data_IF_956704219075
#
_entry.id   IF_956704219075
#
_cell.length_a   1.000
_cell.length_b   1.000
_cell.length_c   1.000
_cell.angle_alpha   90.00
_cell.angle_beta   90.00
_cell.angle_gamma   90.00
#
_symmetry.space_group_name_H-M   'P 1'
#
loop_
_entity.id
_entity.type
_entity.pdbx_description
1 polymer ?
#
# COMPACT_ATOMS: atom_id res chain seq x y z
N UNK A 1 1.70 -18.56 8.05
CA UNK A 1 1.95 -17.27 7.40
C UNK A 1 0.03 -16.86 7.49
N UNK A 2 -0.34 -16.09 8.02
CA UNK A 2 -1.33 -15.73 7.70
C UNK A 2 -1.25 -14.10 8.61
N UNK A 3 -0.25 -13.06 7.57
CA UNK A 3 -0.70 -11.44 7.65
C UNK A 3 -0.52 -11.07 6.26
N UNK A 4 -0.56 -11.29 5.38
CA UNK A 4 -0.35 -10.47 3.92
C UNK A 4 -1.89 -10.37 3.28
N UNK A 5 -2.55 -11.52 3.26
CA UNK A 5 -3.43 -12.04 2.65
C UNK A 5 -4.66 -10.38 3.31
N UNK A 6 -4.60 -9.71 4.56
CA UNK A 6 -5.99 -8.84 4.65
C UNK A 6 -5.94 -7.54 4.68
N UNK A 7 -4.30 -6.92 3.94
CA UNK A 7 -4.05 -6.03 3.30
C UNK A 7 -4.64 -5.59 1.97
N UNK A 8 -4.16 -6.75 0.93
CA UNK A 8 -4.68 -6.37 -0.27
C UNK A 8 -6.34 -6.36 -0.69
N UNK A 9 -7.12 -6.55 0.56
CA UNK A 9 -8.44 -6.39 0.10
C UNK A 9 -9.30 -4.46 1.10
N UNK A 10 -8.31 -4.24 2.11
CA UNK A 10 -8.38 -2.67 2.62
C UNK A 10 -8.52 -2.06 1.26
N UNK A 11 -7.22 -1.85 0.64
CA UNK A 11 -7.08 -0.74 -0.20
C UNK A 11 -8.00 -1.01 -1.56
N UNK A 12 -8.33 -1.67 -1.61
CA UNK A 12 -8.54 -2.27 -2.99
C UNK A 12 -10.62 -2.33 -3.17
N UNK A 13 -10.83 -2.05 -1.96
CA UNK A 13 -12.36 -1.38 -1.82
C UNK A 13 -12.43 -0.50 -2.89
N UNK A 14 -13.81 -0.71 -3.99
CA UNK A 14 -14.25 0.26 -4.63
C UNK A 14 -15.22 1.47 -3.68
N UNK A 15 -14.98 2.34 -3.73
CA UNK A 15 -15.59 3.90 -3.09
C UNK A 15 -17.07 4.43 -4.26
N UNK A 16 -18.12 4.05 -4.58
CA UNK A 16 -19.11 4.45 -5.28
C UNK A 16 -19.71 5.82 -5.38
N UNK A 17 -19.21 6.74 -4.31
CA UNK A 17 -20.00 7.86 -5.27
C UNK A 17 -18.30 8.52 -5.90
N UNK A 18 -17.31 8.19 -5.64
CA UNK A 18 -15.72 8.40 -5.94
C UNK A 18 -15.55 8.24 -7.60
N UNK A 19 -15.18 9.12 -8.05
CA UNK A 19 -14.91 9.31 -9.62
C UNK A 19 -13.57 9.88 -9.97
N UNK A 20 -13.38 10.12 -11.39
CA UNK A 20 -12.03 11.03 -11.87
C UNK A 20 -12.27 12.31 -11.70
N UNK A 21 -13.29 12.97 -11.48
CA UNK A 21 -13.43 14.30 -10.68
C UNK A 21 -12.93 14.45 -9.68
N UNK A 22 -12.51 13.36 -8.49
CA UNK A 22 -12.28 13.82 -7.03
C UNK A 22 -10.41 13.81 -7.35
N UNK A 23 -9.79 13.45 -8.46
CA UNK A 23 -8.56 13.07 -8.23
C UNK A 23 -8.08 14.50 -8.57
N UNK A 24 -7.17 15.10 -8.00
CA UNK A 24 -6.15 15.85 -8.54
C UNK A 24 -5.58 15.14 -10.42
N UNK A 25 -5.69 15.59 -11.18
CA UNK A 25 -5.25 14.99 -12.79
C UNK A 25 -3.62 15.60 -12.81
N UNK A 26 -3.53 16.81 -11.94
CA UNK A 26 -2.35 17.25 -11.62
C UNK A 26 -1.37 16.07 -11.48
N UNK A 27 -1.60 15.98 -10.02
CA UNK A 27 -1.18 14.51 -9.43
C UNK A 27 -0.77 13.34 -10.48
N UNK A 28 -1.91 13.24 -10.86
CA UNK A 28 -1.77 11.66 -11.75
C UNK A 28 -0.65 11.82 -13.03
N UNK A 29 -0.95 13.23 -13.38
CA UNK A 29 -0.06 13.59 -14.70
C UNK A 29 1.34 13.70 -14.38
N UNK A 30 1.36 14.00 -13.18
CA UNK A 30 2.55 14.41 -12.77
C UNK A 30 3.74 12.55 -12.39
N UNK A 31 2.50 12.10 -11.87
CA UNK A 31 3.33 10.88 -11.48
C UNK A 31 3.28 9.78 -12.85
N UNK A 32 2.44 9.71 -13.57
CA UNK A 32 2.89 9.55 -14.41
C UNK A 32 3.89 9.45 -15.57
N UNK A 33 4.27 11.20 -15.59
CA UNK A 33 5.85 11.49 -16.41
C UNK A 33 6.76 10.91 -15.50
N UNK A 34 6.83 10.68 -13.95
CA UNK A 34 8.20 10.11 -13.23
C UNK A 34 7.68 8.34 -13.63
N UNK A 35 7.01 7.94 -13.78
CA UNK A 35 6.76 6.47 -14.22
C UNK A 35 7.06 5.89 -15.55
N UNK A 36 6.80 6.85 -15.79
CA UNK A 36 7.78 7.07 -17.89
C UNK A 36 9.17 7.37 -17.48
N UNK A 37 9.66 8.09 -17.05
CA UNK A 37 11.00 8.27 -16.89
C UNK A 37 11.33 7.21 -15.83
N UNK A 38 11.07 6.87 -14.77
CA UNK A 38 11.59 5.45 -14.43
C UNK A 38 11.90 3.47 -15.38
N UNK A 39 10.22 4.03 -16.08
CA UNK A 39 10.18 2.80 -17.15
C UNK A 39 9.85 2.71 -18.40
N UNK A 40 10.52 3.25 -19.47
CA UNK A 40 10.26 4.03 -20.51
C UNK A 40 9.63 2.73 -21.38
N UNK A 41 9.57 2.04 -21.44
CA UNK A 41 9.54 0.32 -22.29
C UNK A 41 8.19 -0.22 -21.39
N UNK A 42 8.02 0.32 -20.76
CA UNK A 42 6.79 -0.09 -19.66
C UNK A 42 4.91 -0.02 -20.61
N UNK A 43 4.46 -0.82 -20.90
CA UNK A 43 3.29 -1.12 -21.51
C UNK A 43 2.32 -0.36 -21.39
N UNK A 44 2.14 0.20 -20.07
CA UNK A 44 1.72 1.27 -19.50
C UNK A 44 1.39 2.96 -19.88
N UNK A 45 2.43 2.95 -20.47
CA UNK A 45 2.75 4.03 -21.06
C UNK A 45 1.70 4.67 -21.80
N UNK A 46 1.41 3.66 -22.73
CA UNK A 46 0.28 3.80 -24.09
C UNK A 46 -0.82 3.98 -23.61
N UNK A 47 -1.24 3.73 -22.32
CA UNK A 47 -2.35 3.35 -21.57
C UNK A 47 -2.92 4.71 -21.52
N UNK A 48 -4.49 4.81 -21.40
CA UNK A 48 -5.82 6.17 -20.72
C UNK A 48 -5.35 6.01 -19.23
N UNK A 49 -5.45 7.52 -18.85
CA UNK A 49 -5.27 7.54 -17.53
C UNK A 49 -6.18 6.80 -16.53
N UNK A 50 -7.46 6.77 -17.10
CA UNK A 50 -8.26 5.55 -16.40
C UNK A 50 -7.76 4.28 -16.09
N UNK A 51 -7.20 3.86 -17.65
CA UNK A 51 -6.40 2.16 -17.61
C UNK A 51 -5.36 2.41 -16.84
N UNK A 52 -4.09 3.40 -16.61
CA UNK A 52 -3.10 3.64 -16.08
C UNK A 52 -3.72 3.34 -14.11
N UNK A 53 -4.69 4.13 -14.21
CA UNK A 53 -5.50 4.35 -12.86
C UNK A 53 -5.83 2.60 -12.18
N UNK A 54 -6.25 1.52 -13.31
CA UNK A 54 -6.89 0.52 -13.14
C UNK A 54 -5.57 -0.43 -13.24
N UNK A 55 -4.29 -0.17 -13.66
CA UNK A 55 -3.36 -1.22 -13.31
C UNK A 55 -2.62 -1.16 -12.63
N UNK A 56 -2.48 0.46 -12.16
CA UNK A 56 -2.05 0.50 -10.34
C UNK A 56 -2.75 0.08 -9.13
N UNK A 57 -3.88 -0.37 -9.53
CA UNK A 57 -5.27 -0.54 -8.68
C UNK A 57 -5.53 0.94 -7.74
N UNK A 58 -5.99 1.83 -8.45
CA UNK A 58 -6.16 3.13 -8.23
C UNK A 58 -8.01 2.76 -8.72
N UNK A 59 -8.28 2.35 -9.51
CA UNK A 59 -9.68 2.12 -10.35
C UNK A 59 -9.74 0.41 -10.02
N UNK A 60 -11.33 0.31 -9.53
CA UNK A 60 -11.68 -1.04 -9.82
C UNK A 60 -13.01 -1.36 -10.49
N UNK A 61 -13.42 -2.09 -11.39
CA UNK A 61 -14.51 -2.26 -11.80
C UNK A 61 -15.13 -3.67 -11.50
N UNK A 62 -16.06 -3.99 -10.49
CA UNK A 62 -16.64 -5.23 -10.39
C UNK A 62 -17.37 -5.09 -11.41
N UNK A 63 -17.06 -6.99 -11.87
CA UNK A 63 -18.43 -7.18 -13.46
C UNK A 63 -19.52 -7.84 -12.51
N UNK A 64 -19.90 -8.35 -11.72
CA UNK A 64 -20.97 -8.78 -10.81
C UNK A 64 -22.01 -7.34 -10.36
N UNK A 65 -21.47 -6.58 -9.45
CA UNK A 65 -22.52 -5.17 -9.39
C UNK A 65 -22.70 -4.31 -10.20
N UNK A 66 -21.60 -4.17 -11.73
CA UNK A 66 -21.52 -3.74 -12.65
C UNK A 66 -21.03 -2.35 -12.35
N UNK A 67 -20.63 -2.23 -10.53
CA UNK A 67 -19.95 -1.08 -9.96
C UNK A 67 -18.59 -0.56 -11.02
N UNK A 68 -18.23 0.41 -11.15
CA UNK A 68 -16.78 0.89 -10.95
C UNK A 68 -16.54 2.33 -10.00
N UNK A 69 -15.60 2.39 -10.06
CA UNK A 69 -15.09 3.45 -9.28
C UNK A 69 -13.92 3.89 -8.78
N UNK A 70 -13.32 4.34 -7.99
CA UNK A 70 -12.19 5.45 -7.51
C UNK A 70 -11.66 3.87 -6.20
N UNK A 71 -10.47 3.31 -6.03
CA UNK A 71 -10.30 2.37 -4.85
C UNK A 71 -10.04 3.37 -3.65
N UNK A 72 -9.52 2.94 -2.47
CA UNK A 72 -9.36 3.42 -1.09
C UNK A 72 -7.70 3.98 -1.75
N UNK A 73 -6.90 3.09 -1.85
CA UNK A 73 -5.90 3.26 -2.38
C UNK A 73 -5.79 4.80 -3.68
N UNK A 74 -6.52 4.45 -4.43
CA UNK A 74 -6.85 5.84 -5.63
C UNK A 74 -6.88 6.68 -5.17
N UNK A 75 -7.94 6.70 -4.45
CA UNK A 75 -8.53 8.30 -3.28
C UNK A 75 -7.17 8.41 -2.44
N UNK A 76 -7.04 8.17 -1.87
CA UNK A 76 -5.67 8.06 -1.09
C UNK A 76 -3.97 8.43 -1.65
N UNK A 77 -4.28 8.46 -2.73
CA UNK A 77 -2.90 8.62 -3.78
C UNK A 77 -2.64 9.64 -4.71
N UNK A 78 -4.17 9.71 -5.31
CA UNK A 78 -4.26 11.50 -6.24
C UNK A 78 -5.48 11.91 -6.15
N UNK A 79 -6.00 11.46 -4.80
CA UNK A 79 -7.57 12.21 -4.46
C UNK A 79 -7.29 13.95 -3.86
N UNK A 80 -7.89 14.83 -3.83
CA UNK A 80 -8.00 16.16 -3.56
C UNK A 80 -8.35 15.99 -1.91
N UNK A 81 -7.33 16.90 -1.23
CA UNK A 81 -7.50 16.85 0.16
C UNK A 81 -9.01 16.63 1.06
N UNK A 82 -9.96 17.42 0.27
CA UNK A 82 -10.96 17.65 0.86
C UNK A 82 -11.93 16.25 1.09
N UNK A 83 -11.78 15.51 -0.55
CA UNK A 83 -12.32 14.19 -0.93
C UNK A 83 -11.57 13.09 0.08
N UNK A 84 -10.32 12.83 0.40
CA UNK A 84 -9.49 12.27 1.19
C UNK A 84 -10.09 12.23 3.33
N UNK A 85 -10.50 13.92 3.32
CA UNK A 85 -10.53 14.10 4.45
C UNK A 85 -12.10 14.03 4.55
N UNK A 86 -12.98 13.77 3.69
CA UNK A 86 -14.66 13.17 4.06
C UNK A 86 -14.56 11.80 4.08
N UNK A 87 -14.04 10.67 3.23
CA UNK A 87 -13.43 9.29 3.21
C UNK A 87 -12.97 8.72 4.53
N UNK A 88 -11.71 9.16 4.88
CA UNK A 88 -10.55 9.06 5.87
C UNK A 88 -10.53 10.27 6.85
N UNK A 89 -11.90 10.62 7.72
CA UNK A 89 -11.34 11.40 9.01
C UNK A 89 -10.20 11.95 9.47
N UNK A 90 -9.78 10.31 9.84
CA UNK A 90 -8.96 10.01 10.67
C UNK A 90 -7.53 9.89 9.65
N UNK A 91 -7.14 10.22 8.87
CA UNK A 91 -5.99 10.49 8.05
C UNK A 91 -5.14 11.15 8.10
N UNK A 92 -4.42 11.02 9.05
CA UNK A 92 -3.14 11.95 9.49
C UNK A 92 -1.47 11.28 8.97
N UNK A 93 -0.57 11.83 8.05
CA UNK A 93 -0.02 11.30 7.31
C UNK A 93 1.47 12.10 8.51
N UNK A 94 1.68 11.42 9.32
CA UNK A 94 3.43 12.15 9.52
C UNK A 94 4.39 11.48 8.41
N UNK A 95 5.06 12.67 8.42
CA UNK A 95 6.39 12.29 7.40
C UNK A 95 7.42 12.05 8.55
N UNK A 96 7.90 10.57 8.29
CA UNK A 96 8.69 9.87 9.19
C UNK A 96 10.37 9.78 8.44
N UNK A 97 11.29 10.51 8.59
CA UNK A 97 12.50 11.32 7.93
C UNK A 97 13.23 9.64 9.16
N UNK A 98 13.63 8.23 8.02
CA UNK A 98 14.67 7.60 8.50
C UNK A 98 15.58 7.67 8.11
N UNK A 99 16.44 8.02 8.79
CA UNK A 99 18.34 7.73 8.63
C UNK A 99 18.19 6.54 8.22
N UNK A 100 18.71 6.25 6.85
CA UNK A 100 19.42 4.85 6.46
C UNK A 100 18.69 3.64 7.00
N UNK A 101 18.48 2.70 6.64
CA UNK A 101 18.72 1.66 6.78
C UNK A 101 19.71 0.65 7.66
N UNK A 102 20.43 0.96 8.95
CA UNK A 102 20.76 -0.37 9.17
C UNK A 102 19.95 -1.16 9.04
N UNK A 103 20.60 -2.66 8.78
CA UNK A 103 20.44 -3.67 8.56
C UNK A 103 20.68 -4.10 10.09
N UNK A 104 19.16 -3.83 10.95
CA UNK A 104 19.38 -4.57 12.37
C UNK A 104 19.52 -6.31 11.51
N UNK A 105 20.31 -6.84 11.68
CA UNK A 105 20.76 -8.81 12.19
C UNK A 105 20.41 -8.59 13.20
N UNK A 106 18.81 -9.55 12.82
CA UNK A 106 17.81 -10.20 13.85
C UNK A 106 19.14 -11.22 13.46
N UNK A 107 19.80 -11.51 14.32
CA UNK A 107 20.39 -12.76 14.51
C UNK A 107 20.24 -13.21 15.61
N UNK A 108 19.45 -14.15 15.81
CA UNK A 108 18.80 -15.05 17.13
C UNK A 108 19.97 -15.76 17.48
N UNK A 109 20.21 -15.02 18.72
CA UNK A 109 21.49 -15.61 19.85
C UNK A 109 20.10 -16.05 21.00
N UNK A 110 19.48 -17.18 20.76
CA UNK A 110 19.48 -18.30 21.67
C UNK A 110 20.08 -19.60 21.26
N UNK A 111 21.36 -19.65 21.91
CA UNK A 111 21.65 -21.33 22.01
C UNK A 111 21.10 -22.17 23.27
N UNK A 112 20.25 -23.15 23.23
CA UNK A 112 19.92 -24.32 23.48
C UNK A 112 19.96 -24.67 25.24
N UNK A 113 19.03 -24.75 25.74
CA UNK A 113 18.70 -25.69 26.81
C UNK A 113 19.73 -26.53 27.01
N UNK A 114 20.70 -26.66 28.32
CA UNK A 114 21.69 -27.84 28.54
C UNK A 114 20.81 -28.29 29.49
N UNK A 115 20.15 -29.29 29.49
CA UNK A 115 19.81 -30.18 30.73
C UNK A 115 20.95 -30.77 31.61
N UNK A 116 21.36 -30.73 32.43
CA UNK A 116 22.45 -31.38 33.63
C UNK A 116 21.85 -32.05 34.63
N UNK A 117 21.65 -32.86 34.83
CA UNK A 117 21.47 -33.90 36.19
C UNK A 117 21.42 -33.37 37.15
N UNK A 118 20.32 -33.91 38.17
CA UNK A 118 20.54 -34.34 39.38
C UNK A 118 22.13 -34.85 39.78
N UNK A 119 22.68 -34.62 41.16
CA UNK A 119 23.16 -35.26 42.07
C UNK A 119 23.92 -34.86 43.47
N UNK A 120 22.67 -34.58 44.20
CA UNK A 120 22.48 -35.50 45.37
C UNK A 120 23.71 -35.83 46.20
N UNK A 121 24.29 -34.91 47.49
CA UNK A 121 24.98 -35.65 48.20
C UNK A 121 25.49 -34.54 49.38
N UNK A 122 24.53 -33.83 50.55
CA UNK A 122 25.20 -35.07 52.10
C UNK A 122 26.46 -34.88 52.22
N UNK A 123 26.71 -33.90 52.96
CA UNK A 123 27.27 -34.47 54.41
C UNK A 123 27.04 -32.69 55.10
#
# INVERSE_FOLDING_TARGET
MLAEQVEEDRDSRILPPYGLSDLDVGTVGRYRNHFKSLRPDHLWNAEGDQEFLRLIGGWRRDRQSKQEGLTDAGLLMFGKLAEIKENFPYYMVDYQERPEAKTELRTESTPSRSFRRCRSSRS
#
